data_IF_093112272370
#
_entry.id   IF_093112272370
#
_cell.length_a   1.000
_cell.length_b   1.000
_cell.length_c   1.000
_cell.angle_alpha   90.00
_cell.angle_beta   90.00
_cell.angle_gamma   90.00
#
_symmetry.space_group_name_H-M   'P 1'
#
loop_
_entity.id
_entity.type
_entity.pdbx_description
1 polymer ?
#
# COMPACT_ATOMS: atom_id res chain seq x y z
N UNK A 1 -14.27 6.29 -16.45
CA UNK A 1 -13.29 6.15 -15.59
C UNK A 1 -12.84 7.96 -15.66
N UNK A 2 -12.66 8.54 -14.49
CA UNK A 2 -11.90 9.49 -14.71
C UNK A 2 -10.81 9.72 -15.30
N UNK A 3 -9.57 10.56 -15.72
CA UNK A 3 -8.46 10.46 -16.20
C UNK A 3 -7.30 10.61 -14.75
N UNK A 4 -6.58 9.33 -14.78
CA UNK A 4 -5.83 9.35 -13.51
C UNK A 4 -6.47 8.72 -12.66
N UNK A 5 -7.53 7.79 -12.94
CA UNK A 5 -8.02 6.96 -11.63
C UNK A 5 -7.36 5.14 -11.88
N UNK A 6 -6.77 5.22 -12.63
CA UNK A 6 -5.72 3.47 -13.13
C UNK A 6 -4.35 3.52 -11.81
N UNK A 7 -4.25 4.98 -11.77
CA UNK A 7 -2.98 5.01 -10.75
C UNK A 7 -2.98 5.30 -9.28
N UNK A 8 -4.43 6.02 -9.19
CA UNK A 8 -5.35 6.02 -7.83
C UNK A 8 -4.88 5.61 -6.75
N UNK A 9 -4.64 5.50 -5.93
CA UNK A 9 -4.70 5.06 -4.35
C UNK A 9 -5.47 5.23 -3.37
N UNK A 10 -5.40 7.02 -2.87
CA UNK A 10 -6.43 7.47 -2.06
C UNK A 10 -7.56 8.12 -2.36
N UNK A 11 -8.55 7.45 -2.98
CA UNK A 11 -9.95 7.97 -2.44
C UNK A 11 -10.61 8.93 -1.59
N UNK A 12 -11.03 9.76 -2.13
CA UNK A 12 -12.44 10.44 -0.84
C UNK A 12 -12.43 9.92 0.46
N UNK A 13 -13.32 8.65 0.14
CA UNK A 13 -13.57 8.16 1.22
C UNK A 13 -12.46 7.37 2.31
N UNK A 14 -11.65 6.71 1.71
CA UNK A 14 -10.26 6.36 2.19
C UNK A 14 -9.70 7.30 3.29
N UNK A 15 -10.06 8.49 2.97
CA UNK A 15 -9.09 9.55 3.47
C UNK A 15 -10.01 10.47 4.60
N UNK A 16 -11.55 10.30 4.69
CA UNK A 16 -12.49 9.78 5.67
C UNK A 16 -12.31 9.13 6.68
N UNK A 17 -12.19 8.11 6.28
CA UNK A 17 -11.95 6.68 7.49
C UNK A 17 -10.50 7.05 8.00
N UNK A 18 -9.49 7.52 7.00
CA UNK A 18 -8.49 7.57 7.72
C UNK A 18 -8.64 8.75 8.41
N UNK A 19 -9.23 9.96 8.65
CA UNK A 19 -9.05 11.15 9.55
C UNK A 19 -9.85 10.43 10.90
N UNK A 20 -10.98 9.09 10.26
CA UNK A 20 -11.89 8.91 11.61
C UNK A 20 -11.34 8.03 12.39
N UNK A 21 -10.80 7.46 12.42
CA UNK A 21 -10.11 6.13 12.53
C UNK A 21 -8.48 5.90 13.18
N UNK A 22 -7.34 6.68 12.65
CA UNK A 22 -6.31 7.28 13.14
C UNK A 22 -6.86 8.09 14.39
N UNK A 23 -5.47 7.33 15.18
CA UNK A 23 -4.65 7.88 16.62
C UNK A 23 -3.56 7.72 16.93
N UNK A 24 -2.74 9.29 17.32
CA UNK A 24 -1.34 9.62 17.60
C UNK A 24 -0.73 8.45 18.48
N UNK A 25 -1.77 7.38 19.31
CA UNK A 25 -0.93 6.47 20.18
C UNK A 25 -1.28 5.38 20.05
N UNK A 26 -2.30 4.82 18.72
CA UNK A 26 -2.47 3.96 18.04
C UNK A 26 -1.16 3.17 18.06
N UNK A 27 -1.43 1.51 18.74
CA UNK A 27 -0.33 0.49 18.36
C UNK A 27 -0.18 -0.20 16.99
N UNK A 28 1.04 -0.65 16.90
CA UNK A 28 1.27 -1.23 15.64
C UNK A 28 0.35 -2.35 15.16
N UNK A 29 -0.07 -2.80 15.82
CA UNK A 29 -1.69 -3.96 15.43
C UNK A 29 -2.40 -3.42 14.74
N UNK A 30 -2.92 -2.39 15.65
CA UNK A 30 -3.90 -1.64 14.96
C UNK A 30 -3.45 -0.53 13.76
N UNK A 31 -2.55 -0.08 13.25
CA UNK A 31 -2.29 0.72 12.44
C UNK A 31 -1.86 -0.46 11.35
N UNK A 32 -1.81 -1.51 11.37
CA UNK A 32 -1.91 -2.63 10.46
C UNK A 32 -2.76 -3.14 10.00
N UNK A 33 -4.43 -2.97 11.16
CA UNK A 33 -5.33 -3.15 10.84
C UNK A 33 -6.01 -1.98 10.07
N UNK A 34 -5.83 -1.31 10.50
CA UNK A 34 -5.97 0.09 9.86
C UNK A 34 -5.59 0.05 8.02
N UNK A 35 -4.69 -0.42 8.15
CA UNK A 35 -3.72 -0.79 6.72
C UNK A 35 -5.07 -1.50 5.99
N UNK A 36 -5.15 -2.63 6.84
CA UNK A 36 -6.13 -3.66 5.69
C UNK A 36 -7.21 -3.46 5.41
N UNK A 37 -7.83 -2.95 6.23
CA UNK A 37 -9.58 -1.86 5.95
C UNK A 37 -8.97 -1.39 4.88
N UNK A 38 -8.24 -0.41 5.12
CA UNK A 38 -7.91 0.74 3.55
C UNK A 38 -7.66 -0.30 2.55
N UNK A 39 -6.73 -0.94 2.39
CA UNK A 39 -6.73 -2.06 1.78
C UNK A 39 -7.84 -2.42 1.09
N UNK A 40 -8.18 -3.05 1.85
CA UNK A 40 -10.02 -3.78 1.09
C UNK A 40 -10.69 -2.83 0.66
N UNK A 41 -10.88 -1.38 1.51
CA UNK A 41 -11.96 -0.44 0.97
C UNK A 41 -11.28 -0.23 -0.89
N UNK A 42 -9.83 0.07 -1.06
CA UNK A 42 -9.80 0.45 -2.31
C UNK A 42 -9.74 -0.57 -3.71
N UNK A 43 -9.59 -1.85 -2.89
CA UNK A 43 -9.70 -2.96 -3.86
C UNK A 43 -11.37 -2.89 -4.41
N UNK A 44 -12.69 -2.94 -3.22
CA UNK A 44 -13.83 -2.54 -3.08
C UNK A 44 -14.11 -1.47 -4.34
N UNK A 45 -13.29 -0.36 -3.77
CA UNK A 45 -13.40 1.08 -5.02
C UNK A 45 -13.15 0.74 -6.47
N UNK A 46 -12.23 0.08 -6.42
CA UNK A 46 -11.90 -0.35 -8.01
C UNK A 46 -12.85 -1.19 -8.53
N UNK A 47 -12.94 -2.20 -7.93
CA UNK A 47 -13.79 -3.55 -8.61
C UNK A 47 -15.48 -2.64 -8.79
N UNK A 48 -16.34 -1.93 -8.05
CA UNK A 48 -17.22 -1.38 -8.29
C UNK A 48 -17.04 0.07 -9.41
N UNK A 49 -16.20 0.71 -9.08
CA UNK A 49 -15.82 1.95 -10.65
C UNK A 49 -15.09 1.09 -11.63
N UNK A 50 -15.36 -0.19 -11.60
CA UNK A 50 -14.49 -1.23 -12.95
C UNK A 50 -13.49 -0.53 -13.17
N UNK A 51 -12.11 0.41 -12.39
CA UNK A 51 -11.01 0.66 -12.54
C UNK A 51 -9.60 -0.30 -12.90
N UNK A 52 -9.86 -0.77 -13.75
CA UNK A 52 -8.38 -1.95 -14.18
C UNK A 52 -7.30 -0.71 -14.05
N UNK A 53 -6.21 -2.11 -13.79
CA UNK A 53 -4.74 -1.55 -13.51
C UNK A 53 -4.18 -0.70 -14.67
N UNK A 54 -3.38 0.43 -15.19
CA UNK A 54 -2.66 0.78 -16.38
C UNK A 54 -1.90 -0.34 -17.11
N UNK A 55 -2.15 -0.65 -18.62
CA UNK A 55 -1.33 -1.03 -19.20
C UNK A 55 -0.04 -0.88 -19.63
N UNK A 56 0.61 -1.52 -19.18
CA UNK A 56 2.48 -0.77 -19.05
C UNK A 56 3.18 -1.97 -20.50
N UNK A 57 3.58 -1.23 -21.09
CA UNK A 57 4.64 -1.62 -22.22
C UNK A 57 6.07 -1.97 -21.77
N UNK A 58 6.66 -3.14 -21.72
CA UNK A 58 7.99 -3.74 -21.28
C UNK A 58 8.88 -2.92 -22.62
N UNK A 59 10.41 -2.09 -22.17
CA UNK A 59 10.57 -1.42 -22.88
C UNK A 59 11.71 -2.26 -23.92
N UNK A 60 11.92 -3.78 -22.91
CA UNK A 60 12.83 -4.51 -24.04
C UNK A 60 12.06 -5.59 -24.59
N UNK A 61 10.94 -5.78 -24.88
CA UNK A 61 10.45 -6.91 -25.17
C UNK A 61 9.12 -6.46 -26.52
N UNK A 62 8.96 -4.93 -26.12
CA UNK A 62 7.60 -5.03 -26.25
C UNK A 62 5.92 -5.05 -25.90
N UNK A 63 6.42 -5.93 -25.45
CA UNK A 63 4.64 -6.43 -24.84
C UNK A 63 4.09 -5.70 -23.72
N UNK A 64 2.91 -5.62 -23.97
CA UNK A 64 2.20 -4.98 -23.30
C UNK A 64 1.40 -6.02 -21.90
N UNK A 65 1.50 -5.20 -20.99
CA UNK A 65 0.97 -6.13 -19.65
C UNK A 65 0.07 -5.25 -18.83
N UNK A 66 -1.12 -5.59 -17.95
CA UNK A 66 -1.47 -5.42 -17.11
C UNK A 66 -0.50 -4.68 -16.00
N UNK A 67 -0.12 -3.64 -15.46
CA UNK A 67 0.19 -3.10 -14.05
C UNK A 67 -0.41 -4.35 -12.81
N UNK A 68 0.48 -4.24 -11.51
CA UNK A 68 0.66 -4.90 -10.76
C UNK A 68 -1.15 -4.13 -9.99
N UNK A 69 -1.87 -4.63 -9.32
CA UNK A 69 -2.68 -4.18 -8.41
C UNK A 69 -2.05 -2.83 -7.20
N UNK A 70 -3.16 -1.73 -7.16
CA UNK A 70 -2.51 -0.75 -6.49
C UNK A 70 -2.85 -1.53 -5.18
N UNK A 71 -1.81 -1.68 -4.33
CA UNK A 71 -1.71 -1.80 -3.13
C UNK A 71 -1.52 -0.57 -2.16
N UNK A 72 -2.13 -0.52 -0.64
CA UNK A 72 -1.44 0.42 0.48
C UNK A 72 -0.54 -0.33 0.65
N UNK A 73 0.89 0.45 1.57
CA UNK A 73 1.82 -0.18 2.56
C UNK A 73 1.67 0.34 3.65
N UNK A 74 1.91 0.32 4.97
CA UNK A 74 1.37 0.40 5.62
C UNK A 74 2.36 2.26 6.29
N UNK A 75 3.65 1.88 5.28
CA UNK A 75 4.61 3.02 5.09
C UNK A 75 3.84 4.55 4.40
N UNK A 76 3.11 3.65 2.85
CA UNK A 76 1.80 4.76 2.50
C UNK A 76 1.03 5.20 3.45
N UNK A 77 0.27 4.47 3.99
CA UNK A 77 -0.59 5.10 5.43
C UNK A 77 -0.27 6.16 5.61
N UNK A 78 1.02 5.75 6.61
CA UNK A 78 1.90 7.13 7.43
C UNK A 78 1.89 8.30 6.48
N UNK A 79 2.32 7.87 5.50
CA UNK A 79 2.53 9.36 4.69
C UNK A 79 1.82 9.91 3.85
N UNK A 80 0.43 8.93 3.89
CA UNK A 80 -0.74 9.98 3.76
C UNK A 80 -1.14 11.00 5.00
N UNK A 81 -0.83 10.40 6.50
CA UNK A 81 -1.21 11.39 6.93
C UNK A 81 -0.61 12.46 7.26
N UNK A 82 0.35 12.84 6.49
CA UNK A 82 1.65 13.95 6.25
C UNK A 82 0.12 14.93 5.02
N UNK A 83 0.32 14.19 4.20
CA UNK A 83 0.29 14.05 2.48
C UNK A 83 -1.54 14.84 3.22
N UNK A 84 -2.03 14.55 3.67
CA UNK A 84 -3.68 15.01 3.88
C UNK A 84 -3.47 16.08 5.07
N UNK A 85 -2.45 16.72 5.66
CA UNK A 85 -2.86 17.42 7.21
C UNK A 85 -3.36 16.48 8.10
N UNK A 86 -3.20 15.24 8.38
CA UNK A 86 -4.07 14.60 9.33
C UNK A 86 -3.20 14.79 10.53
N UNK A 87 -2.03 14.55 10.56
CA UNK A 87 -0.93 14.19 11.73
C UNK A 87 0.04 15.44 11.21
N UNK A 88 0.99 16.11 11.99
CA UNK A 88 2.20 17.09 12.16
C UNK A 88 3.34 16.18 11.47
N UNK A 89 4.01 17.11 10.36
CA UNK A 89 5.55 16.67 9.77
C UNK A 89 6.24 15.59 10.79
N UNK A 90 6.39 16.63 12.57
CA UNK A 90 7.18 15.98 12.94
C UNK A 90 6.70 14.25 13.46
N UNK A 91 5.41 14.39 14.17
CA UNK A 91 4.54 13.44 14.61
C UNK A 91 5.07 12.12 13.51
N UNK A 92 4.57 12.66 12.25
CA UNK A 92 4.50 11.08 11.25
C UNK A 92 6.03 11.00 10.81
N UNK A 93 7.54 11.79 10.87
CA UNK A 93 8.08 11.12 10.82
C UNK A 93 8.69 10.20 11.42
N UNK A 94 8.28 10.65 12.91
CA UNK A 94 9.05 10.02 14.27
C UNK A 94 7.94 8.57 14.38
N UNK A 95 6.74 8.45 13.74
CA UNK A 95 6.09 7.46 13.67
C UNK A 95 6.73 6.28 12.14
N UNK A 96 7.27 7.32 11.22
CA UNK A 96 7.48 6.12 9.81
C UNK A 96 8.77 5.53 10.58
N UNK A 97 9.84 6.32 11.36
CA UNK A 97 11.02 5.78 11.59
C UNK A 97 10.78 4.42 12.92
N UNK A 98 9.70 4.52 13.75
CA UNK A 98 9.46 3.65 15.00
C UNK A 98 8.81 2.69 14.35
N UNK A 99 7.99 2.67 13.24
CA UNK A 99 7.07 1.91 12.18
C UNK A 99 8.92 0.56 11.66
N UNK A 100 9.41 1.74 10.70
CA UNK A 100 10.74 0.97 10.09
C UNK A 100 11.25 0.05 11.43
N UNK A 101 11.34 0.60 12.53
CA UNK A 101 12.24 -0.35 13.54
C UNK A 101 11.55 -1.17 13.57
N UNK A 102 10.69 -1.20 14.15
CA UNK A 102 9.47 -2.38 14.46
C UNK A 102 9.30 -3.21 13.42
N UNK A 103 9.37 -2.90 12.28
CA UNK A 103 9.49 -4.24 10.98
C UNK A 103 10.47 -4.95 11.09
N UNK A 104 11.79 -4.26 11.20
CA UNK A 104 12.95 -4.80 11.05
C UNK A 104 12.79 -5.91 12.45
N UNK A 105 12.74 -5.49 13.35
CA UNK A 105 13.17 -6.14 14.51
C UNK A 105 11.82 -7.32 14.84
N UNK A 106 10.43 -7.06 14.22
CA UNK A 106 9.77 -8.44 14.04
C UNK A 106 9.29 -9.39 12.82
N UNK A 107 10.44 -9.33 12.03
CA UNK A 107 10.70 -10.06 10.87
C UNK A 107 9.36 -9.50 9.69
N UNK A 108 8.78 -8.19 9.71
CA UNK A 108 7.80 -8.08 9.07
C UNK A 108 7.93 -7.36 7.30
N UNK A 109 6.91 -7.68 6.48
CA UNK A 109 7.30 -7.30 5.12
C UNK A 109 6.46 -5.88 5.13
N UNK A 110 6.73 -5.13 4.16
CA UNK A 110 5.92 -3.68 3.68
C UNK A 110 4.61 -3.81 4.44
N UNK A 111 3.76 -4.33 4.83
CA UNK A 111 2.30 -4.57 4.67
C UNK A 111 2.15 -4.85 6.26
N UNK A 112 3.17 -5.16 7.01
CA UNK A 112 3.13 -5.45 8.48
C UNK A 112 2.63 -6.83 8.38
N UNK A 113 3.16 -7.95 7.70
CA UNK A 113 2.80 -9.62 8.25
C UNK A 113 4.25 -10.15 7.94
N UNK A 114 4.26 -11.10 8.70
CA UNK A 114 5.21 -11.64 9.10
C UNK A 114 6.20 -12.36 7.78
N UNK A 115 7.34 -12.31 7.28
CA UNK A 115 7.78 -12.85 6.65
C UNK A 115 8.09 -14.07 6.27
N UNK A 116 7.87 -15.04 6.26
CA UNK A 116 8.05 -16.72 6.03
C UNK A 116 8.88 -16.73 5.40
N UNK A 117 10.26 -17.00 6.01
CA UNK A 117 11.67 -17.28 5.26
C UNK A 117 11.61 -18.21 3.79
N UNK A 118 10.60 -19.05 3.98
CA UNK A 118 10.40 -19.78 2.67
C UNK A 118 9.64 -19.49 1.72
N UNK A 119 8.72 -18.38 1.92
CA UNK A 119 8.12 -17.70 0.79
C UNK A 119 9.10 -16.87 -0.12
N UNK A 120 10.30 -16.23 0.57
CA UNK A 120 11.39 -15.28 -0.12
C UNK A 120 12.17 -15.99 -1.18
N UNK A 121 11.70 -17.30 -1.28
CA UNK A 121 12.74 -18.15 -2.55
C UNK A 121 11.79 -18.53 -3.80
N UNK A 122 10.76 -17.78 -3.56
CA UNK A 122 9.53 -17.90 -4.68
C UNK A 122 9.26 -16.94 -6.18
N UNK A 123 10.53 -15.86 -5.57
CA UNK A 123 10.51 -14.40 -6.77
C UNK A 123 10.77 -15.08 -8.30
N UNK A 124 10.01 -14.70 -8.66
CA UNK A 124 9.51 -14.68 -10.40
C UNK A 124 10.83 -15.42 -11.09
N UNK A 125 11.26 -16.77 -11.39
CA UNK A 125 12.04 -17.08 -12.38
C UNK A 125 11.39 -16.91 -13.75
N UNK A 126 11.45 -16.14 -14.41
CA UNK A 126 11.37 -16.12 -15.87
C UNK A 126 12.65 -16.76 -16.70
N UNK A 127 12.37 -18.09 -16.64
CA UNK A 127 13.57 -18.80 -17.35
C UNK A 127 12.61 -19.12 -18.61
N UNK A 128 13.03 -18.72 -19.30
CA UNK A 128 12.60 -18.70 -20.81
C UNK A 128 12.34 -19.96 -21.12
N UNK A 129 11.36 -20.51 -22.00
CA UNK A 129 11.16 -21.35 -23.22
C UNK A 129 10.81 -21.04 -24.42
N UNK A 130 12.21 -21.55 -25.72
CA UNK A 130 12.21 -21.07 -26.60
C UNK A 130 10.94 -21.42 -27.34
#
# INVERSE_FOLDING_TARGET
MAAGDAQRVWFPEMIEVLREEWRPEMPFDALVALRDSLDAMLQQIRAERHIRPPVLRCPECGKMAEAAEAHVSVRALILSLLRHEIAAPESTYALEKSWARHRKQNGLDPYGKAIDPAAEAAGCGHRGKR
#
